data_IF_396677492226
#
_entry.id   IF_396677492226
#
_cell.length_a   1.000
_cell.length_b   1.000
_cell.length_c   1.000
_cell.angle_alpha   90.00
_cell.angle_beta   90.00
_cell.angle_gamma   90.00
#
_symmetry.space_group_name_H-M   'P 1'
#
loop_
_entity.id
_entity.type
_entity.pdbx_description
1 polymer ?
#
# COMPACT_ATOMS: atom_id res chain seq x y z
N UNK A 1 -29.53 15.91 -16.18
CA UNK A 1 -29.06 15.61 -17.85
C UNK A 1 -27.71 15.65 -17.66
N UNK A 2 -27.60 17.12 -18.42
CA UNK A 2 -26.11 17.77 -18.53
C UNK A 2 -24.67 17.41 -17.58
N UNK A 3 -25.31 17.85 -16.22
CA UNK A 3 -24.41 17.14 -15.37
C UNK A 3 -24.07 15.89 -14.86
N UNK A 4 -24.49 15.21 -15.80
CA UNK A 4 -23.81 13.48 -15.96
C UNK A 4 -22.78 13.53 -16.97
N UNK A 5 -23.12 13.86 -18.15
CA UNK A 5 -22.77 14.27 -19.19
C UNK A 5 -21.47 14.64 -19.34
N UNK A 6 -21.25 15.78 -18.26
CA UNK A 6 -20.02 16.64 -18.23
C UNK A 6 -19.45 16.37 -17.03
N UNK A 7 -19.58 15.59 -16.43
CA UNK A 7 -18.60 14.53 -15.42
C UNK A 7 -18.17 13.34 -15.92
N UNK A 8 -18.62 12.67 -17.11
CA UNK A 8 -18.50 11.40 -17.52
C UNK A 8 -17.10 11.20 -17.83
N UNK A 9 -16.19 12.09 -18.23
CA UNK A 9 -14.49 12.36 -18.20
C UNK A 9 -14.03 11.99 -17.02
N UNK A 10 -14.76 13.00 -15.80
CA UNK A 10 -13.98 12.71 -14.56
C UNK A 10 -14.07 11.49 -14.34
N UNK A 11 -15.04 10.51 -14.66
CA UNK A 11 -15.57 9.50 -13.61
C UNK A 11 -14.88 8.19 -14.80
N UNK A 12 -14.33 8.35 -15.59
CA UNK A 12 -13.65 7.51 -16.41
C UNK A 12 -12.03 7.47 -16.00
N UNK A 13 -11.68 8.96 -15.52
CA UNK A 13 -10.24 9.68 -15.45
C UNK A 13 -10.27 8.75 -14.45
N UNK A 14 -11.03 9.04 -13.14
CA UNK A 14 -11.12 8.33 -11.56
C UNK A 14 -11.14 6.43 -11.57
N UNK A 15 -11.96 5.77 -12.21
CA UNK A 15 -12.13 4.64 -12.55
C UNK A 15 -10.57 4.25 -13.35
N UNK A 16 -10.20 4.48 -14.17
CA UNK A 16 -8.94 4.22 -14.86
C UNK A 16 -7.91 4.16 -13.85
N UNK A 17 -7.46 5.19 -13.08
CA UNK A 17 -6.89 5.50 -12.02
C UNK A 17 -6.72 4.38 -11.07
N UNK A 18 -7.77 4.23 -10.08
CA UNK A 18 -8.40 2.83 -9.22
C UNK A 18 -8.20 1.54 -9.98
N UNK A 19 -8.36 1.66 -11.21
CA UNK A 19 -8.16 0.44 -11.68
C UNK A 19 -6.33 0.36 -12.00
N UNK A 20 -5.64 1.17 -12.60
CA UNK A 20 -4.39 1.15 -12.05
C UNK A 20 -3.94 0.72 -10.82
N UNK A 21 -4.24 1.00 -9.65
CA UNK A 21 -4.06 0.66 -8.07
C UNK A 21 -3.94 -0.53 -8.39
N UNK A 22 -5.20 -0.96 -8.45
CA UNK A 22 -5.42 -2.31 -8.20
C UNK A 22 -4.48 -3.35 -9.00
N UNK A 23 -4.40 -2.78 -10.23
CA UNK A 23 -3.70 -3.77 -11.24
C UNK A 23 -2.17 -3.97 -10.97
N UNK A 24 -1.68 -2.34 -10.22
CA UNK A 24 -0.44 -2.27 -9.13
C UNK A 24 -0.20 -3.45 -7.80
N UNK A 25 -0.97 -3.12 -7.21
CA UNK A 25 -1.07 -4.30 -6.09
C UNK A 25 -1.15 -5.80 -6.45
N UNK A 26 -1.95 -6.06 -7.11
CA UNK A 26 -2.25 -7.33 -8.16
C UNK A 26 -1.08 -8.05 -8.94
N UNK A 27 0.09 -6.74 -9.63
CA UNK A 27 1.06 -7.25 -10.07
C UNK A 27 2.61 -7.16 -9.00
N UNK A 28 2.40 -6.71 -7.55
CA UNK A 28 2.95 -6.67 -6.75
C UNK A 28 2.84 -8.67 -6.13
N UNK A 29 1.67 -8.52 -5.46
CA UNK A 29 1.32 -9.62 -4.88
C UNK A 29 1.26 -10.80 -6.01
N UNK A 30 1.53 -10.89 -7.50
CA UNK A 30 1.78 -11.99 -8.39
C UNK A 30 3.48 -11.79 -8.67
N UNK A 31 4.61 -10.92 -8.62
CA UNK A 31 5.95 -11.03 -8.55
C UNK A 31 6.13 -11.64 -6.93
N UNK A 32 5.61 -11.55 -5.90
CA UNK A 32 6.11 -12.35 -4.53
C UNK A 32 5.73 -13.34 -4.67
N UNK A 33 4.15 -13.80 -5.08
CA UNK A 33 3.97 -14.89 -5.19
C UNK A 33 5.06 -15.93 -6.38
N UNK A 34 5.34 -15.45 -7.53
CA UNK A 34 5.79 -16.28 -8.79
C UNK A 34 7.09 -16.37 -8.36
N UNK A 35 8.16 -15.98 -7.03
CA UNK A 35 9.17 -15.75 -6.93
C UNK A 35 9.19 -16.53 -5.75
N UNK A 36 8.17 -17.39 -4.35
CA UNK A 36 8.23 -17.38 -3.22
C UNK A 36 7.86 -18.40 -3.07
N UNK A 37 6.71 -18.34 -4.36
CA UNK A 37 5.91 -20.00 -4.33
C UNK A 37 5.09 -20.30 -2.89
N UNK A 38 5.03 -18.78 -2.49
CA UNK A 38 3.69 -18.71 -0.98
C UNK A 38 3.32 -17.24 -0.85
N UNK A 39 2.34 -17.56 -0.76
CA UNK A 39 0.70 -16.73 -0.24
C UNK A 39 1.36 -16.00 0.63
N UNK A 40 1.26 -14.62 0.38
CA UNK A 40 1.74 -13.03 1.60
C UNK A 40 1.02 -12.90 1.97
N UNK A 41 0.33 -13.18 2.82
CA UNK A 41 -1.17 -12.50 3.46
C UNK A 41 -0.97 -11.31 3.94
N UNK A 42 0.43 -10.48 4.04
CA UNK A 42 0.78 -9.20 4.76
C UNK A 42 0.72 -8.14 3.62
N UNK A 43 0.58 -8.22 2.41
CA UNK A 43 0.46 -7.52 1.39
C UNK A 43 -0.34 -6.08 1.29
N UNK A 44 -1.74 -6.27 1.66
CA UNK A 44 -2.06 -5.45 1.36
C UNK A 44 -1.73 -4.69 3.19
N UNK A 45 -1.10 -4.97 4.22
CA UNK A 45 -0.95 -4.11 5.19
C UNK A 45 0.56 -3.48 4.70
N UNK A 46 1.18 -3.34 3.89
CA UNK A 46 2.41 -2.83 3.31
C UNK A 46 1.70 -1.88 2.13
N UNK A 47 0.54 -1.86 1.51
CA UNK A 47 -0.07 -1.09 0.92
C UNK A 47 -0.65 0.35 2.03
N UNK A 48 -1.40 -0.05 2.84
CA UNK A 48 -1.72 0.84 3.60
C UNK A 48 -0.66 1.68 4.03
N UNK A 49 0.39 0.55 4.89
CA UNK A 49 1.57 1.44 5.25
C UNK A 49 1.95 2.61 4.47
N UNK A 50 2.27 2.26 3.04
CA UNK A 50 2.68 3.20 2.04
C UNK A 50 1.89 4.23 1.83
N UNK A 51 0.45 4.40 2.44
CA UNK A 51 -0.31 5.28 2.02
C UNK A 51 -0.33 6.29 3.80
N UNK A 52 -0.02 5.85 4.36
CA UNK A 52 -0.29 6.14 5.68
C UNK A 52 1.07 6.99 5.91
N UNK A 53 2.41 6.42 5.64
CA UNK A 53 3.66 7.31 5.14
C UNK A 53 3.55 8.64 4.48
N UNK A 54 2.82 8.13 3.50
CA UNK A 54 2.76 9.26 2.81
C UNK A 54 2.25 10.65 2.95
N UNK A 55 1.04 10.33 3.61
CA UNK A 55 0.12 11.01 4.72
C UNK A 55 1.16 12.01 5.46
N UNK A 56 1.61 11.01 6.10
CA UNK A 56 2.91 11.00 7.51
C UNK A 56 3.91 12.23 6.78
N UNK A 57 4.34 11.96 5.60
CA UNK A 57 5.59 12.80 4.75
C UNK A 57 4.86 14.01 4.47
N UNK A 58 3.46 13.93 4.17
CA UNK A 58 3.27 15.20 3.13
C UNK A 58 2.36 16.30 4.21
N UNK A 59 1.56 15.53 5.13
CA UNK A 59 0.67 16.64 5.77
C UNK A 59 1.49 16.45 6.96
N UNK A 60 2.04 15.63 7.62
CA UNK A 60 2.54 15.92 9.01
C UNK A 60 4.04 16.41 9.22
N UNK A 61 4.61 16.24 8.39
CA UNK A 61 6.09 16.14 8.06
C UNK A 61 6.17 17.97 7.06
N UNK A 62 4.85 17.99 5.97
CA UNK A 62 4.98 19.07 5.33
C UNK A 62 5.76 19.35 4.29
N UNK A 63 6.33 17.99 3.66
CA UNK A 63 6.77 18.14 2.60
C UNK A 63 6.10 17.53 1.14
N UNK A 64 6.80 18.33 0.11
CA UNK A 64 6.42 18.57 -0.72
C UNK A 64 5.80 17.18 -1.85
N UNK A 65 4.58 16.61 -2.29
CA UNK A 65 4.01 15.74 -2.26
C UNK A 65 4.74 14.82 -3.13
N UNK A 66 5.79 14.85 -4.40
CA UNK A 66 6.33 13.96 -4.53
C UNK A 66 7.03 13.71 -4.11
N UNK A 67 8.40 14.42 -3.36
CA UNK A 67 9.23 13.94 -2.45
C UNK A 67 8.33 12.78 -0.94
N UNK A 68 7.35 13.45 -0.55
CA UNK A 68 6.38 12.76 0.05
C UNK A 68 6.33 11.33 0.03
N UNK A 69 6.22 11.15 -1.91
CA UNK A 69 5.48 9.90 -2.33
C UNK A 69 6.97 8.75 -2.61
N UNK A 70 8.08 9.24 -2.62
CA UNK A 70 9.09 8.76 -3.00
C UNK A 70 9.52 8.32 -1.61
N UNK A 71 9.72 8.66 -0.73
CA UNK A 71 9.96 8.57 0.51
C UNK A 71 8.68 7.57 0.94
N UNK A 72 7.33 7.68 1.38
CA UNK A 72 6.76 6.35 1.34
C UNK A 72 7.27 5.48 0.58
N UNK A 73 6.90 5.09 -0.35
CA UNK A 73 7.20 4.06 -1.28
C UNK A 73 8.83 3.38 -1.44
N UNK A 74 9.84 4.28 -0.82
CA UNK A 74 11.45 3.75 -0.15
C UNK A 74 11.30 3.56 0.94
N UNK A 75 10.70 3.53 2.06
CA UNK A 75 9.79 2.77 3.39
C UNK A 75 9.44 1.88 3.28
N UNK A 76 8.44 2.00 2.26
CA UNK A 76 7.70 0.76 2.16
C UNK A 76 8.11 -0.77 1.44
N UNK A 77 9.43 -0.09 0.38
CA UNK A 77 9.93 -1.14 -0.08
C UNK A 77 11.22 -1.92 1.36
N UNK A 78 11.34 -1.07 1.78
CA UNK A 78 12.32 -1.33 3.06
C UNK A 78 11.52 -2.29 4.22
N UNK A 79 10.12 -2.00 4.34
CA UNK A 79 9.85 -2.89 5.15
C UNK A 79 9.33 -4.20 4.37
N UNK A 80 9.06 -4.49 3.37
CA UNK A 80 8.85 -5.71 2.40
C UNK A 80 10.51 -6.02 2.44
N UNK A 81 11.31 -5.50 2.64
CA UNK A 81 12.87 -6.37 2.10
C UNK A 81 13.17 -6.31 3.71
N UNK A 82 13.01 -5.97 4.75
CA UNK A 82 12.86 -6.49 6.66
C UNK A 82 12.16 -7.59 6.65
N UNK A 83 10.70 -7.66 6.60
CA UNK A 83 9.69 -8.58 6.53
C UNK A 83 9.88 -9.99 5.81
N UNK A 84 10.86 -9.59 4.92
CA UNK A 84 11.39 -11.05 3.64
C UNK A 84 12.53 -11.41 4.30
N UNK A 85 13.81 -10.52 4.62
CA UNK A 85 14.82 -11.69 5.30
C UNK A 85 14.30 -12.12 7.03
N UNK A 86 13.44 -11.00 7.53
CA UNK A 86 13.66 -11.73 8.83
C UNK A 86 12.32 -12.73 9.01
N UNK A 87 11.45 -12.77 8.33
CA UNK A 87 9.85 -13.52 8.18
C UNK A 87 9.90 -14.53 7.80
N UNK A 88 10.10 -14.43 6.05
CA UNK A 88 9.88 -15.19 5.37
C UNK A 88 10.73 -16.04 4.76
N UNK A 89 12.10 -15.07 4.15
CA UNK A 89 13.26 -15.99 4.01
C UNK A 89 13.72 -17.21 5.12
N UNK A 90 13.89 -16.99 6.71
CA UNK A 90 14.44 -18.29 7.29
C UNK A 90 13.30 -19.23 7.82
N UNK A 91 12.11 -18.94 7.27
CA UNK A 91 10.66 -19.79 7.40
C UNK A 91 10.58 -20.60 6.15
N UNK A 92 11.06 -19.99 4.96
CA UNK A 92 10.83 -20.69 3.53
C UNK A 92 11.13 -22.41 3.30
N UNK A 93 11.67 -22.84 4.77
CA UNK A 93 12.12 -24.47 4.68
C UNK A 93 11.44 -25.13 5.88
N UNK A 94 10.80 -24.06 6.66
CA UNK A 94 9.51 -24.70 7.25
C UNK A 94 8.40 -24.99 7.34
N UNK A 95 8.18 -24.95 5.62
CA UNK A 95 7.06 -25.14 4.36
C UNK A 95 5.73 -24.29 4.67
N UNK A 96 5.05 -24.66 3.76
CA UNK A 96 4.43 -23.04 3.18
C UNK A 96 3.26 -22.74 3.83
N UNK A 97 2.36 -23.85 4.85
CA UNK A 97 2.00 -23.20 5.72
C UNK A 97 2.16 -22.87 6.92
N UNK A 98 3.43 -22.82 7.39
CA UNK A 98 4.04 -22.04 8.83
C UNK A 98 4.36 -20.32 8.02
N UNK A 99 4.49 -20.46 7.05
CA UNK A 99 5.19 -19.20 5.92
C UNK A 99 3.74 -18.57 6.02
N UNK A 100 2.60 -19.03 5.54
CA UNK A 100 1.53 -18.18 5.42
C UNK A 100 1.30 -17.73 6.67
N UNK A 101 0.90 -18.82 8.15
CA UNK A 101 0.98 -18.15 9.15
C UNK A 101 1.37 -17.11 10.02
N UNK A 102 2.91 -17.43 9.36
CA UNK A 102 3.42 -16.20 9.96
C UNK A 102 3.62 -14.80 8.83
N UNK A 103 3.06 -15.12 8.04
CA UNK A 103 2.43 -13.44 7.50
C UNK A 103 1.34 -12.90 7.69
N UNK A 104 0.57 -13.56 8.13
CA UNK A 104 -0.52 -13.20 8.90
C UNK A 104 -0.24 -12.64 10.19
N UNK A 105 0.86 -13.19 10.87
CA UNK A 105 0.98 -12.69 12.29
C UNK A 105 1.82 -11.18 11.75
N UNK A 106 2.36 -10.90 11.07
CA UNK A 106 2.63 -9.73 10.54
C UNK A 106 2.00 -9.11 9.66
N UNK A 107 1.12 -9.39 9.58
CA UNK A 107 -0.51 -8.90 8.79
C UNK A 107 -0.70 -7.89 10.30
N UNK A 108 -1.13 -8.72 11.33
CA UNK A 108 -1.94 -8.35 12.23
C UNK A 108 -0.78 -7.47 12.67
N UNK A 109 0.53 -7.50 13.10
CA UNK A 109 1.03 -6.79 13.70
C UNK A 109 1.43 -5.09 13.05
N UNK A 110 1.52 -5.29 11.77
CA UNK A 110 1.68 -3.76 10.90
C UNK A 110 0.29 -3.17 10.86
N UNK A 111 -0.88 -3.97 10.85
CA UNK A 111 -2.41 -3.10 11.62
C UNK A 111 -2.53 -2.97 12.31
N UNK A 112 -1.75 -3.51 13.64
CA UNK A 112 -2.08 -2.97 15.39
C UNK A 112 -0.93 -1.73 15.20
N UNK A 113 0.25 -1.34 14.49
CA UNK A 113 0.65 -0.52 14.48
C UNK A 113 0.58 0.81 13.38
N UNK A 114 0.07 0.45 12.73
CA UNK A 114 -0.67 1.53 11.85
C UNK A 114 -2.12 2.21 12.52
N UNK A 115 -2.58 1.41 13.27
CA UNK A 115 -3.58 1.85 14.41
C UNK A 115 -3.41 2.19 15.46
N UNK A 116 -2.19 2.40 16.15
CA UNK A 116 -1.53 2.98 17.09
C UNK A 116 -1.44 4.38 16.81
N UNK A 117 -0.53 4.23 15.58
CA UNK A 117 0.04 6.09 15.01
C UNK A 117 -1.16 6.48 14.85
N UNK A 118 -1.59 6.13 13.85
CA UNK A 118 -2.78 6.47 12.86
C UNK A 118 -4.12 5.83 13.22
N UNK A 119 -4.91 6.40 14.34
CA UNK A 119 -6.17 5.85 14.64
C UNK A 119 -6.84 6.30 13.64
N UNK A 120 -7.17 7.25 13.09
CA UNK A 120 -8.07 7.54 12.46
C UNK A 120 -8.05 6.72 11.32
N UNK A 121 -9.87 6.59 10.69
CA UNK A 121 -10.22 5.54 9.72
C UNK A 121 -9.69 5.75 8.41
N UNK A 122 -9.27 7.12 8.01
CA UNK A 122 -8.96 7.86 6.61
C UNK A 122 -8.12 8.96 7.00
N UNK A 123 -7.23 8.82 6.10
CA UNK A 123 -6.30 10.07 6.12
C UNK A 123 -6.34 10.47 4.48
N UNK A 124 -6.43 11.77 4.09
CA UNK A 124 -6.45 12.95 3.11
C UNK A 124 -5.09 13.32 2.61
N UNK A 125 -4.39 12.90 1.80
CA UNK A 125 -3.39 13.21 1.51
C UNK A 125 -3.78 14.95 0.38
N UNK A 126 -2.92 15.69 0.29
CA UNK A 126 -3.47 17.06 -0.30
C UNK A 126 -3.58 16.46 -2.16
N UNK A 127 -4.56 16.93 -2.77
CA UNK A 127 -4.66 17.10 -4.21
C UNK A 127 -3.19 17.55 -5.25
N UNK A 128 -3.15 16.39 -6.12
CA UNK A 128 -2.01 16.88 -6.93
C UNK A 128 -1.93 17.59 -7.80
N UNK A 129 -3.75 18.05 -8.20
CA UNK A 129 -3.91 18.92 -9.11
C UNK A 129 -5.26 19.40 -8.49
N UNK A 130 -5.91 20.52 -8.36
CA UNK A 130 -7.15 20.95 -8.15
C UNK A 130 -8.10 20.72 -8.87
N UNK A 131 -9.39 20.10 -7.98
CA UNK A 131 -10.05 19.58 -8.73
C UNK A 131 -11.22 20.07 -9.89
N UNK A 132 -11.02 21.42 -10.40
CA UNK A 132 -11.44 22.37 -11.61
C UNK A 132 -10.76 22.05 -12.96
N UNK A 133 -11.42 20.93 -13.47
CA UNK A 133 -11.66 20.41 -14.96
C UNK A 133 -13.09 19.82 -15.32
#
# INVERSE_FOLDING_TARGET
>A
MGDFLANCPQYIANGLANGCIYILVAMGFNIIYSSTGVINFAQGEFCMMGGLLAYAFSVSAGLPLPLAVTLSVAAAALLGGVTERLVVYPLRKAGVLVTIIATIGVSIFLKSIGRVIWPNEAYKVPEFTPGNL
#
